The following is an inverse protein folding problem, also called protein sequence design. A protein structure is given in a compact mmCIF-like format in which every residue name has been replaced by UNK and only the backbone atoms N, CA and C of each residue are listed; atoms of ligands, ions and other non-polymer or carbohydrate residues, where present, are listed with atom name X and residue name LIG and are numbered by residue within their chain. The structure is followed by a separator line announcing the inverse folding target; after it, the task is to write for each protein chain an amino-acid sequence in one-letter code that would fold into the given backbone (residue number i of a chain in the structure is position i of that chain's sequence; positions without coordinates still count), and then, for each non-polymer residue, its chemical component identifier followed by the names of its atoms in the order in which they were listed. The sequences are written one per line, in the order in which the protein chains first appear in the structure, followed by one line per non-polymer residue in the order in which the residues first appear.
data_IF_056222222989
#
_entry.id   IF_056222222989
#
_cell.length_a   1.000
_cell.length_b   1.000
_cell.length_c   1.000
_cell.angle_alpha   90.00
_cell.angle_beta   90.00
_cell.angle_gamma   90.00
#
_symmetry.space_group_name_H-M   'P 1'
#
loop_
_entity.id
_entity.type
_entity.pdbx_description
1 polymer ?
#
# COMPACT_ATOMS: atom_id res chain seq x y z
N UNK A 1 13.46 -8.51 -11.02
CA UNK A 1 14.21 -8.25 -9.94
C UNK A 1 15.60 -9.43 -10.24
N UNK A 2 16.41 -8.51 -9.64
CA UNK A 2 17.81 -9.69 -10.36
C UNK A 2 18.67 -10.60 -9.72
N UNK A 3 18.74 -11.25 -10.53
CA UNK A 3 19.84 -12.52 -9.85
C UNK A 3 20.80 -11.83 -10.08
N UNK A 4 21.88 -11.98 -9.09
CA UNK A 4 23.20 -11.62 -9.20
C UNK A 4 24.42 -12.44 -10.25
N UNK A 5 24.74 -11.66 -11.26
CA UNK A 5 25.47 -12.73 -12.12
C UNK A 5 26.31 -13.81 -11.48
N UNK A 6 26.16 -14.95 -12.29
CA UNK A 6 26.26 -15.59 -11.93
C UNK A 6 27.97 -16.25 -12.77
N UNK A 7 29.24 -15.13 -12.05
CA UNK A 7 30.60 -15.34 -12.66
C UNK A 7 31.10 -15.61 -11.50
N UNK A 8 31.44 -16.46 -10.32
CA UNK A 8 32.39 -16.40 -10.15
C UNK A 8 32.32 -17.76 -9.13
N UNK A 9 33.57 -18.28 -9.43
CA UNK A 9 33.85 -20.18 -9.31
C UNK A 9 34.22 -20.14 -7.91
N UNK A 10 32.81 -20.49 -7.02
CA UNK A 10 33.55 -21.06 -5.50
C UNK A 10 32.21 -21.42 -5.42
N UNK A 11 32.08 -22.47 -5.01
CA UNK A 11 30.78 -23.45 -4.00
C UNK A 11 29.71 -22.72 -3.56
N UNK A 12 28.65 -22.57 -3.08
CA UNK A 12 27.69 -22.36 -2.64
C UNK A 12 26.27 -21.02 -2.85
N UNK A 13 25.27 -22.10 -3.45
CA UNK A 13 23.78 -21.53 -4.03
C UNK A 13 23.40 -20.82 -2.75
N UNK A 14 23.07 -19.56 -2.93
CA UNK A 14 22.49 -18.10 -1.95
C UNK A 14 21.10 -18.49 -1.96
N UNK A 15 21.09 -19.46 -1.14
CA UNK A 15 19.93 -19.93 -0.48
C UNK A 15 19.12 -19.11 0.74
N UNK A 16 20.25 -18.21 1.44
CA UNK A 16 20.85 -17.45 2.23
C UNK A 16 19.50 -15.90 2.00
N UNK A 17 19.53 -15.79 1.03
CA UNK A 17 19.14 -14.28 1.09
C UNK A 17 17.29 -13.99 1.33
N UNK A 18 17.09 -15.16 -0.20
CA UNK A 18 15.35 -14.48 -0.05
C UNK A 18 14.97 -15.34 1.45
N UNK A 19 15.87 -15.91 1.82
CA UNK A 19 14.85 -16.21 3.52
C UNK A 19 15.32 -15.52 4.28
N UNK A 20 15.94 -14.32 3.90
CA UNK A 20 16.60 -13.51 5.15
C UNK A 20 15.50 -11.83 4.81
N UNK A 21 15.38 -11.73 3.29
CA UNK A 21 14.28 -10.96 2.61
C UNK A 21 13.02 -11.22 3.25
N UNK A 22 13.21 -12.80 3.45
CA UNK A 22 10.91 -13.22 4.10
C UNK A 22 11.09 -12.69 5.39
N UNK A 23 12.23 -12.76 6.36
CA UNK A 23 12.21 -12.81 8.17
C UNK A 23 12.30 -11.05 7.88
N UNK A 24 12.63 -10.56 7.60
CA UNK A 24 12.84 -9.38 7.32
C UNK A 24 11.37 -8.63 7.36
N UNK A 25 10.95 -9.22 5.63
CA UNK A 25 9.74 -8.44 5.63
C UNK A 25 8.48 -8.67 6.50
N UNK A 26 8.58 -10.03 6.79
CA UNK A 26 7.37 -10.44 7.55
C UNK A 26 7.37 -9.85 9.05
N UNK A 27 7.72 -8.95 9.74
CA UNK A 27 8.24 -8.14 10.96
C UNK A 27 7.22 -6.91 10.88
N UNK A 28 6.67 -6.35 9.36
CA UNK A 28 5.68 -5.35 9.13
C UNK A 28 4.92 -5.96 8.69
N UNK A 29 3.65 -4.35 9.62
CA UNK A 29 2.14 -4.81 9.41
C UNK A 29 1.73 -3.33 8.47
N UNK A 30 1.06 -4.04 7.60
CA UNK A 30 0.96 -3.14 6.50
C UNK A 30 -1.15 -2.89 6.71
N UNK A 31 -1.71 -1.62 6.75
CA UNK A 31 -2.70 -1.30 6.68
C UNK A 31 -3.45 -1.69 6.82
N UNK A 32 -4.78 -2.40 7.51
CA UNK A 32 -5.68 -3.36 7.19
C UNK A 32 -6.69 -3.98 5.86
N UNK A 33 -7.03 -2.44 5.19
CA UNK A 33 -7.30 -2.54 3.74
C UNK A 33 -6.52 -3.69 3.31
N UNK A 34 -5.10 -2.74 3.01
CA UNK A 34 -3.83 -3.90 2.01
C UNK A 34 -4.04 -5.43 2.23
N UNK A 35 -4.01 -5.63 4.04
CA UNK A 35 -4.13 -6.99 4.48
C UNK A 35 -4.98 -7.68 4.10
N UNK A 36 -6.56 -7.28 4.02
CA UNK A 36 -7.67 -7.88 3.72
C UNK A 36 -8.15 -8.15 2.08
N UNK A 37 -7.47 -7.53 1.44
CA UNK A 37 -7.38 -7.37 -0.02
C UNK A 37 -6.12 -8.44 -0.39
N UNK A 38 -5.42 -8.82 0.24
CA UNK A 38 -4.21 -9.85 0.10
C UNK A 38 -3.62 -9.20 -0.90
N UNK A 39 -3.45 -7.89 -0.80
CA UNK A 39 -2.28 -7.56 -1.92
C UNK A 39 -1.09 -7.03 -1.26
N UNK A 40 -0.55 -7.55 0.03
CA UNK A 40 0.08 -7.24 1.05
C UNK A 40 1.52 -6.90 0.30
N UNK A 41 2.15 -8.23 -0.22
CA UNK A 41 2.95 -9.13 -0.74
C UNK A 41 3.57 -9.57 0.30
N UNK A 42 3.51 -9.81 1.62
CA UNK A 42 4.36 -10.63 2.44
C UNK A 42 5.38 -11.40 1.93
N UNK A 43 4.26 -12.82 1.34
CA UNK A 43 4.04 -13.79 0.98
C UNK A 43 5.61 -14.46 -0.25
N UNK A 44 5.62 -12.95 -0.69
CA UNK A 44 6.55 -12.89 -2.34
C UNK A 44 7.90 -13.60 -2.20
N UNK A 45 8.67 -13.38 -0.85
CA UNK A 45 10.19 -14.12 -0.53
C UNK A 45 9.73 -15.87 -0.23
N UNK A 46 8.46 -16.25 0.40
CA UNK A 46 7.96 -17.35 0.54
C UNK A 46 8.77 -18.88 -0.19
N UNK A 47 9.60 -19.70 0.40
CA UNK A 47 10.03 -21.07 -0.08
C UNK A 47 9.97 -21.31 -1.31
N UNK A 48 8.38 -21.16 -1.56
CA UNK A 48 7.99 -21.29 -2.81
C UNK A 48 8.08 -21.12 -4.29
N UNK A 49 8.88 -19.37 -4.08
CA UNK A 49 9.23 -18.31 -4.83
C UNK A 49 10.85 -18.77 -4.93
N UNK A 50 11.60 -18.78 -3.80
CA UNK A 50 12.98 -18.73 -3.46
C UNK A 50 13.76 -19.97 -4.53
N UNK A 51 12.91 -21.08 -4.69
CA UNK A 51 13.37 -22.00 -5.27
C UNK A 51 14.01 -21.04 -7.01
N UNK A 52 13.32 -20.43 -7.58
CA UNK A 52 13.36 -20.00 -9.24
C UNK A 52 14.04 -18.78 -8.74
N UNK A 53 14.52 -18.39 -8.19
CA UNK A 53 15.68 -17.13 -8.35
C UNK A 53 15.04 -15.67 -8.41
N UNK A 54 13.76 -15.84 -8.89
CA UNK A 54 12.62 -14.74 -9.50
C UNK A 54 12.14 -14.15 -8.48
N UNK A 55 11.31 -12.97 -7.93
CA UNK A 55 10.39 -12.55 -7.02
C UNK A 55 9.06 -12.81 -7.68
N UNK A 56 8.38 -13.77 -7.43
CA UNK A 56 7.15 -13.48 -7.91
C UNK A 56 5.96 -13.05 -7.46
N UNK A 57 5.19 -11.89 -7.89
CA UNK A 57 3.95 -11.10 -7.37
C UNK A 57 3.27 -10.71 -8.22
N UNK A 58 2.01 -10.33 -7.84
CA UNK A 58 1.38 -9.22 -9.35
C UNK A 58 1.65 -8.01 -8.87
N UNK A 59 1.19 -6.94 -9.66
CA UNK A 59 1.72 -5.75 -9.59
C UNK A 59 1.75 -4.91 -8.31
N UNK A 60 0.05 -5.55 -7.84
CA UNK A 60 -0.20 -4.84 -6.28
C UNK A 60 0.30 -4.91 -5.75
N UNK A 61 0.88 -6.52 -5.38
CA UNK A 61 1.85 -6.68 -4.55
C UNK A 61 2.89 -6.19 -4.46
N UNK A 62 3.72 -5.89 -5.73
CA UNK A 62 4.55 -5.38 -5.93
C UNK A 62 4.75 -3.90 -5.31
N UNK A 63 3.73 -3.16 -5.85
CA UNK A 63 4.09 -1.72 -5.08
C UNK A 63 3.60 -1.44 -3.80
N UNK A 64 2.86 -2.58 -3.19
CA UNK A 64 3.15 -2.95 -1.67
C UNK A 64 4.89 -2.88 -0.98
N UNK A 65 5.12 -4.00 -1.90
CA UNK A 65 6.16 -4.08 -1.19
C UNK A 65 7.74 -3.29 -1.00
N UNK A 66 7.61 -2.64 -2.49
CA UNK A 66 8.90 -1.75 -2.63
C UNK A 66 9.15 -0.82 -1.67
N UNK A 67 8.51 0.04 -1.04
CA UNK A 67 8.98 0.71 0.37
C UNK A 67 9.42 0.17 1.42
N UNK A 68 9.00 -1.11 1.56
CA UNK A 68 9.52 -2.05 2.23
C UNK A 68 11.26 -2.47 2.10
N UNK A 69 11.08 -2.97 0.50
CA UNK A 69 12.54 -3.20 0.23
C UNK A 69 13.26 -2.34 0.06
N UNK A 70 12.77 -0.80 -0.57
CA UNK A 70 13.70 0.37 -0.09
C UNK A 70 14.58 0.41 1.05
N UNK A 71 13.53 0.34 2.37
CA UNK A 71 13.88 0.97 3.30
C UNK A 71 14.77 -0.36 4.42
N UNK A 72 14.90 -1.87 3.61
CA UNK A 72 15.22 -2.68 3.77
C UNK A 72 16.65 -2.46 3.78
N UNK A 73 16.84 -2.39 1.91
CA UNK A 73 18.48 -1.54 1.59
C UNK A 73 19.01 -0.91 1.85
N UNK A 74 18.16 0.26 2.64
CA UNK A 74 18.80 1.77 3.25
C UNK A 74 19.30 1.54 4.29
N UNK A 75 18.84 -0.18 5.16
CA UNK A 75 19.43 -0.51 6.71
C UNK A 75 20.27 -1.14 6.80
N UNK A 76 20.11 -2.23 6.21
CA UNK A 76 21.70 -3.15 6.09
C UNK A 76 22.51 -2.84 5.18
N UNK A 77 22.34 -2.27 4.13
CA UNK A 77 23.36 -1.22 3.57
C UNK A 77 23.74 -0.22 3.04
N UNK A 78 23.83 0.91 4.72
CA UNK A 78 24.13 2.01 4.80
C UNK A 78 25.06 2.67 3.64
N UNK A 79 25.84 1.87 3.99
CA UNK A 79 27.26 2.42 2.81
C UNK A 79 27.39 1.74 1.69
N UNK A 80 26.18 1.44 0.67
CA UNK A 80 26.34 0.69 -0.39
C UNK A 80 26.62 1.27 -1.53
N UNK A 81 27.21 2.72 -1.81
CA UNK A 81 27.92 3.88 -2.50
C UNK A 81 29.63 2.74 -2.78
N UNK A 82 30.12 2.65 -1.63
CA UNK A 82 30.95 2.14 -1.99
C UNK A 82 30.80 0.73 -1.96
N UNK A 83 29.95 -0.12 -1.96
CA UNK A 83 29.89 -1.45 -2.15
C UNK A 83 29.88 -2.07 -3.33
N UNK A 84 30.26 -3.12 -3.88
CA UNK A 84 29.98 -4.21 -5.26
C UNK A 84 28.52 -3.74 -5.72
N UNK A 85 27.41 -3.71 -4.73
CA UNK A 85 26.66 -3.80 -5.25
C UNK A 85 25.67 -2.59 -5.52
N UNK A 86 26.14 -1.63 -5.31
CA UNK A 86 26.20 -0.35 -4.80
C UNK A 86 25.32 0.68 -6.30
N UNK A 87 25.82 0.51 -7.05
CA UNK A 87 24.59 0.41 -8.72
C UNK A 87 23.46 -0.11 -9.32
N UNK A 88 23.34 -1.39 -8.51
CA UNK A 88 22.48 -1.73 -8.45
C UNK A 88 21.54 -1.27 -7.40
N UNK A 89 21.65 -1.19 -6.31
CA UNK A 89 20.82 -0.49 -5.50
C UNK A 89 20.43 0.96 -5.42
N UNK A 90 21.38 1.79 -6.80
CA UNK A 90 20.86 2.69 -7.19
C UNK A 90 20.01 2.94 -8.08
N UNK A 91 20.15 1.91 -9.02
CA UNK A 91 19.41 1.52 -10.32
C UNK A 91 17.51 1.04 -9.43
N UNK A 92 17.81 0.12 -8.08
CA UNK A 92 16.91 0.23 -7.19
C UNK A 92 15.75 1.57 -6.77
N UNK A 93 16.56 2.06 -5.92
CA UNK A 93 16.52 3.43 -5.46
C UNK A 93 15.48 4.75 -6.61
N UNK A 94 16.54 4.53 -7.99
CA UNK A 94 15.76 5.47 -9.12
C UNK A 94 14.05 4.62 -9.74
N UNK A 95 13.88 3.71 -9.59
CA UNK A 95 12.68 2.55 -9.53
C UNK A 95 11.59 3.10 -8.90
N UNK A 96 11.86 3.01 -7.57
CA UNK A 96 11.45 3.57 -6.56
C UNK A 96 10.79 5.22 -6.93
N UNK A 97 11.94 5.89 -7.37
CA UNK A 97 11.11 7.41 -7.07
C UNK A 97 10.35 7.02 -8.42
N UNK A 98 10.38 6.98 -9.64
CA UNK A 98 9.25 6.74 -10.57
C UNK A 98 8.14 5.85 -9.79
N UNK A 99 8.10 4.81 -9.51
CA UNK A 99 7.14 3.92 -9.14
C UNK A 99 6.43 5.42 -7.78
N UNK A 100 7.01 6.12 -7.08
CA UNK A 100 6.40 7.37 -6.22
C UNK A 100 5.19 7.73 -6.81
N UNK A 101 6.40 8.64 -8.07
CA UNK A 101 5.32 9.42 -8.69
C UNK A 101 3.97 9.08 -9.86
N UNK A 102 4.61 7.59 -10.15
CA UNK A 102 3.47 7.31 -10.61
C UNK A 102 1.84 6.63 -10.14
N UNK A 103 2.28 7.02 -8.30
CA UNK A 103 1.03 6.68 -7.39
C UNK A 103 0.94 8.23 -7.37
N UNK A 104 1.68 9.37 -7.14
CA UNK A 104 1.31 10.86 -7.47
C UNK A 104 0.53 11.08 -8.45
N UNK A 105 0.48 10.64 -9.43
CA UNK A 105 -0.52 11.07 -11.22
C UNK A 105 -1.43 10.72 -11.05
N UNK A 106 -1.87 9.79 -9.71
CA UNK A 106 -3.20 9.70 -9.50
C UNK A 106 -3.63 10.83 -8.86
N UNK A 107 -3.29 11.34 -8.23
CA UNK A 107 -3.87 12.77 -7.15
C UNK A 107 -3.10 13.81 -7.86
N UNK A 108 -3.23 14.07 -8.95
CA UNK A 108 -2.50 15.59 -9.44
C UNK A 108 -1.24 16.04 -8.56
N UNK A 109 -0.48 14.93 -8.12
CA UNK A 109 0.53 15.50 -7.30
C UNK A 109 2.11 15.89 -7.58
N UNK A 110 2.42 15.30 -8.71
CA UNK A 110 3.64 15.83 -9.69
C UNK A 110 2.87 15.94 -11.20
N UNK A 111 4.24 16.17 -12.18
CA UNK A 111 3.89 16.74 -13.36
C UNK A 111 4.44 15.61 -14.75
N UNK A 112 3.99 15.80 -15.20
CA UNK A 112 4.82 14.65 -16.58
C UNK A 112 6.48 15.01 -16.67
N UNK A 113 6.52 16.18 -16.73
CA UNK A 113 8.25 16.48 -16.84
C UNK A 113 8.93 15.73 -15.89
N UNK A 114 8.44 15.90 -14.19
CA UNK A 114 8.82 14.70 -13.24
C UNK A 114 9.11 13.06 -13.18
N UNK A 115 7.94 12.77 -13.50
CA UNK A 115 8.25 11.26 -14.32
C UNK A 115 8.89 10.88 -14.98
N UNK A 116 8.89 11.88 -16.51
CA UNK A 116 9.65 11.53 -17.24
C UNK A 116 11.20 11.28 -17.02
N UNK A 117 11.53 12.71 -16.51
CA UNK A 117 13.13 12.60 -16.07
C UNK A 117 13.43 10.99 -14.80
N UNK A 118 12.19 11.32 -14.04
CA UNK A 118 12.70 9.75 -13.17
C UNK A 118 13.12 8.60 -13.95
N UNK A 119 11.97 7.90 -14.36
CA UNK A 119 12.13 6.97 -15.66
C UNK A 119 13.35 6.94 -16.37
N UNK A 120 13.73 7.70 -16.76
CA UNK A 120 15.28 7.91 -17.45
C UNK A 120 16.38 7.86 -17.04
N UNK A 121 16.03 8.33 -15.63
CA UNK A 121 17.53 8.40 -14.36
C UNK A 121 17.53 6.66 -13.94
N UNK A 122 15.94 6.21 -14.31
CA UNK A 122 16.04 4.67 -13.80
C UNK A 122 16.43 4.00 -14.79
N UNK A 123 16.37 4.02 -16.35
CA UNK A 123 16.52 3.42 -17.19
C UNK A 123 18.14 3.24 -17.41
N UNK A 124 18.80 5.22 -17.37
CA UNK A 124 20.49 4.67 -17.34
C UNK A 124 20.71 3.96 -16.29
N UNK A 125 20.49 4.09 -15.29
CA UNK A 125 20.98 3.17 -14.08
C UNK A 125 20.92 1.29 -14.30
N UNK A 126 19.68 1.21 -14.89
CA UNK A 126 20.03 0.22 -15.36
C UNK A 126 20.06 -0.47 -16.34
N UNK A 127 20.61 -0.05 -17.78
CA UNK A 127 21.33 -0.16 -18.76
C UNK A 127 23.16 -0.26 -18.34
N UNK A 128 23.48 0.63 -17.05
CA UNK A 128 24.11 1.02 -16.83
C UNK A 128 25.00 -0.25 -15.98
N UNK A 129 23.95 -1.08 -15.57
CA UNK A 129 24.18 -2.05 -14.66
C UNK A 129 24.25 -3.36 -15.14
N UNK A 130 23.06 -3.39 -15.38
CA UNK A 130 22.66 -4.71 -16.64
C UNK A 130 22.67 -5.34 -17.78
N UNK A 131 23.12 -4.16 -18.70
CA UNK A 131 23.29 -4.14 -20.18
C UNK A 131 22.20 -4.06 -20.78
N UNK A 132 22.25 -4.08 -22.22
CA UNK A 132 21.14 -4.15 -23.01
C UNK A 132 20.50 -5.60 -23.12
N UNK A 133 20.81 -6.69 -22.30
CA UNK A 133 20.23 -7.96 -22.55
C UNK A 133 19.13 -7.86 -21.62
N UNK A 134 19.01 -6.93 -20.69
CA UNK A 134 17.88 -7.17 -19.54
C UNK A 134 17.37 -5.59 -19.61
N UNK A 135 16.97 -5.25 -20.74
CA UNK A 135 16.40 -4.11 -21.79
C UNK A 135 15.32 -4.40 -22.20
N UNK A 136 14.46 -4.71 -21.73
CA UNK A 136 12.93 -5.68 -22.09
C UNK A 136 11.98 -4.41 -23.07
N UNK A 137 11.28 -4.53 -23.69
CA UNK A 137 10.56 -3.79 -24.61
C UNK A 137 10.10 -3.25 -23.55
N UNK A 138 9.27 -3.22 -23.03
CA UNK A 138 8.78 -2.57 -21.30
C UNK A 138 9.70 -1.79 -20.95
N UNK A 139 10.66 -1.34 -21.01
CA UNK A 139 11.75 -0.45 -20.92
C UNK A 139 11.59 0.64 -21.90
N UNK A 140 11.72 0.41 -22.71
CA UNK A 140 11.04 1.28 -23.50
C UNK A 140 9.58 2.03 -23.74
N UNK A 141 8.88 1.16 -23.61
CA UNK A 141 7.47 1.64 -23.56
C UNK A 141 6.93 2.70 -21.80
N UNK A 142 7.96 2.64 -21.06
CA UNK A 142 7.64 3.59 -20.22
C UNK A 142 8.34 4.99 -20.46
N UNK A 143 9.11 5.21 -21.57
CA UNK A 143 10.02 6.03 -21.65
C UNK A 143 8.26 7.23 -22.28
N UNK A 144 7.49 6.70 -23.05
CA UNK A 144 6.22 7.06 -23.35
C UNK A 144 5.21 7.46 -22.42
N UNK A 145 5.15 7.22 -21.11
CA UNK A 145 4.35 7.42 -20.15
C UNK A 145 4.02 8.96 -19.80
N UNK A 146 4.95 10.16 -19.62
CA UNK A 146 5.06 11.13 -19.55
C UNK A 146 4.47 12.17 -20.88
N UNK A 147 4.89 11.40 -22.09
CA UNK A 147 4.22 12.04 -23.03
C UNK A 147 2.62 11.82 -23.46
N UNK A 148 2.31 10.61 -22.89
CA UNK A 148 1.02 9.96 -22.98
C UNK A 148 -0.01 10.56 -22.07
N UNK A 149 0.65 11.12 -20.26
CA UNK A 149 0.14 11.59 -19.52
C UNK A 149 -0.16 13.41 -20.24
N UNK A 150 0.82 14.14 -21.18
CA UNK A 150 0.48 15.43 -21.15
C UNK A 150 -0.58 15.05 -22.43
N UNK A 151 -0.76 14.49 -23.23
CA UNK A 151 -1.82 14.03 -24.61
C UNK A 151 -3.07 13.59 -23.27
N UNK A 152 -3.06 12.91 -22.25
CA UNK A 152 -4.53 12.30 -21.95
C UNK A 152 -4.70 13.22 -20.97
N UNK A 153 -4.47 14.09 -20.58
CA UNK A 153 -4.28 14.87 -18.82
C UNK A 153 -4.00 13.67 -18.00
N UNK A 154 -4.30 12.49 -18.06
CA UNK A 154 -3.90 11.67 -16.72
C UNK A 154 -3.82 10.26 -17.42
N UNK A 155 -2.53 9.83 -16.53
CA UNK A 155 -2.52 8.27 -16.75
C UNK A 155 -3.53 7.34 -16.07
N UNK A 156 -3.64 6.12 -16.75
CA UNK A 156 -4.92 5.07 -16.02
C UNK A 156 -4.14 4.04 -15.87
N UNK A 157 -4.47 3.24 -15.17
CA UNK A 157 -4.14 2.46 -14.23
C UNK A 157 -4.73 1.09 -15.01
N UNK A 158 -3.91 -0.16 -15.67
CA UNK A 158 -4.96 -1.59 -16.04
C UNK A 158 -4.87 -2.18 -14.90
N UNK A 159 -4.99 -2.28 -13.85
CA UNK A 159 -4.77 -3.06 -12.67
C UNK A 159 -6.07 -3.95 -12.39
N UNK A 160 -7.47 -3.08 -12.85
CA UNK A 160 -8.71 -3.81 -12.87
C UNK A 160 -8.95 -4.42 -13.96
N UNK A 161 -8.48 -4.58 -14.98
CA UNK A 161 -7.85 -6.08 -15.68
C UNK A 161 -7.48 -7.65 -15.14
N UNK A 162 -6.58 -7.09 -14.30
CA UNK A 162 -6.26 -8.26 -13.77
C UNK A 162 -6.52 -8.95 -12.31
N UNK A 163 -6.89 -7.59 -11.23
CA UNK A 163 -7.89 -8.41 -10.95
C UNK A 163 -9.24 -8.74 -10.90
N UNK A 164 -10.05 -8.12 -11.96
CA UNK A 164 -10.83 -8.59 -12.43
C UNK A 164 -10.49 -10.74 -13.09
N UNK A 165 -9.76 -10.62 -14.14
CA UNK A 165 -9.24 -12.00 -14.38
C UNK A 165 -9.44 -12.84 -13.36
N UNK A 166 -8.35 -12.35 -11.78
CA UNK A 166 -8.30 -13.43 -10.75
C UNK A 166 -9.95 -13.96 -10.34
N UNK A 167 -10.52 -13.05 -10.59
CA UNK A 167 -12.28 -13.81 -10.00
C UNK A 167 -13.04 -14.61 -11.05
N UNK A 168 -13.09 -14.42 -12.10
CA UNK A 168 -13.13 -15.23 -13.54
C UNK A 168 -12.23 -16.90 -13.08
N UNK A 169 -11.18 -16.54 -12.66
CA UNK A 169 -10.61 -17.63 -12.43
C UNK A 169 -10.70 -18.30 -11.50
N UNK A 170 -10.99 -17.85 -10.30
CA UNK A 170 -11.93 -18.70 -9.42
C UNK A 170 -12.70 -19.51 -9.82
N UNK A 171 -13.63 -18.80 -10.14
CA UNK A 171 -15.22 -19.69 -10.34
C UNK A 171 -15.23 -20.12 -11.73
N UNK A 172 -14.14 -20.13 -12.78
CA UNK A 172 -13.85 -21.60 -13.76
C UNK A 172 -13.09 -22.44 -13.16
N UNK A 173 -12.02 -22.20 -12.30
CA UNK A 173 -11.10 -23.30 -11.40
C UNK A 173 -12.19 -24.27 -10.76
N UNK A 174 -13.10 -23.74 -9.96
CA UNK A 174 -14.31 -24.34 -8.85
C UNK A 174 -15.16 -25.23 -9.66
N UNK A 175 -15.74 -24.81 -11.14
CA UNK A 175 -16.63 -25.63 -11.71
C UNK A 175 -15.90 -26.67 -12.73
N UNK A 176 -16.71 -27.49 -12.44
CA UNK A 176 -16.77 -29.22 -12.65
C UNK A 176 -17.45 -29.85 -13.86
N UNK A 177 -17.90 -28.08 -14.41
CA UNK A 177 -19.10 -28.66 -15.42
C UNK A 177 -18.78 -27.97 -16.79
N UNK A 178 -18.13 -28.45 -16.99
CA UNK A 178 -16.91 -28.01 -18.38
C UNK A 178 -17.36 -28.98 -19.96
N UNK A 179 -19.52 -29.39 -19.63
CA UNK A 179 -19.29 -30.20 -20.49
C UNK A 179 -20.44 -29.62 -21.88
N UNK A 180 -20.86 -29.60 -22.96
CA UNK A 180 -21.24 -28.59 -23.80
C UNK A 180 -22.53 -28.44 -23.97
N UNK A 181 -23.25 -29.01 -22.67
CA UNK A 181 -24.67 -29.18 -22.72
C UNK A 181 -25.11 -28.42 -21.34
N UNK A 182 -23.94 -27.81 -20.67
CA UNK A 182 -24.25 -27.35 -19.42
C UNK A 182 -23.98 -25.78 -19.46
N UNK A 183 -24.47 -25.06 -20.98
CA UNK A 183 -23.49 -23.47 -20.76
C UNK A 183 -22.44 -23.22 -19.68
N UNK A 184 -21.53 -23.97 -19.56
CA UNK A 184 -20.56 -23.48 -18.36
C UNK A 184 -20.24 -21.83 -18.67
N UNK A 185 -19.67 -20.94 -19.81
CA UNK A 185 -19.81 -19.68 -19.77
C UNK A 185 -20.93 -19.05 -19.22
N UNK A 186 -22.17 -19.13 -19.70
CA UNK A 186 -22.99 -18.67 -19.14
C UNK A 186 -22.75 -18.75 -17.45
N UNK A 187 -22.68 -19.76 -16.67
CA UNK A 187 -23.08 -19.85 -15.90
C UNK A 187 -22.02 -19.59 -14.91
N UNK A 188 -20.56 -19.05 -15.26
CA UNK A 188 -19.75 -18.63 -14.88
C UNK A 188 -19.47 -17.13 -14.97
N UNK A 189 -20.29 -16.68 -15.83
CA UNK A 189 -20.31 -15.28 -16.07
C UNK A 189 -21.22 -14.86 -15.14
N UNK A 190 -22.90 -15.63 -15.06
CA UNK A 190 -23.60 -15.30 -14.04
C UNK A 190 -23.08 -14.98 -12.68
N UNK A 191 -22.20 -15.78 -12.26
CA UNK A 191 -21.53 -15.91 -11.22
C UNK A 191 -20.88 -14.42 -10.99
N UNK A 192 -20.01 -14.13 -11.86
CA UNK A 192 -19.45 -12.86 -12.19
C UNK A 192 -19.78 -11.52 -11.60
N UNK A 193 -21.25 -11.76 -12.29
CA UNK A 193 -21.97 -10.91 -12.10
C UNK A 193 -22.64 -10.03 -11.16
N UNK A 194 -23.27 -11.69 -10.18
CA UNK A 194 -23.38 -11.90 -8.79
C UNK A 194 -22.27 -11.34 -8.06
N UNK A 195 -21.52 -11.69 -8.09
CA UNK A 195 -20.54 -11.15 -7.20
C UNK A 195 -20.05 -9.72 -7.30
N UNK A 196 -20.05 -9.09 -8.96
CA UNK A 196 -19.92 -7.85 -8.65
C UNK A 196 -21.21 -7.11 -8.43
N UNK A 197 -22.35 -7.53 -8.44
CA UNK A 197 -23.58 -6.85 -8.11
C UNK A 197 -23.54 -6.82 -6.81
N UNK A 198 -23.15 -8.02 -5.71
CA UNK A 198 -23.34 -8.06 -4.21
C UNK A 198 -22.26 -7.14 -3.47
N UNK A 199 -21.22 -6.98 -4.56
CA UNK A 199 -20.03 -5.65 -3.82
C UNK A 199 -20.22 -4.31 -4.39
N UNK A 200 -21.08 -4.30 -5.31
CA UNK A 200 -21.76 -2.99 -5.68
C UNK A 200 -22.68 -2.60 -4.50
N UNK A 201 -23.18 -3.34 -4.26
CA UNK A 201 -24.27 -3.11 -2.82
C UNK A 201 -23.47 -2.58 -1.68
N UNK A 202 -22.06 -3.34 -1.52
CA UNK A 202 -21.78 -3.01 -0.17
C UNK A 202 -20.81 -1.80 -0.21
N UNK A 203 -20.32 -1.35 -1.47
CA UNK A 203 -19.67 -0.64 -1.53
C UNK A 203 -20.38 0.84 -1.58
N UNK A 204 -19.12 1.67 -0.90
CA UNK A 204 -19.82 2.92 -0.73
C UNK A 204 -19.88 3.30 -2.36
N UNK A 205 -20.47 4.45 -2.16
CA UNK A 205 -21.15 5.68 -3.22
C UNK A 205 -19.66 5.96 -3.94
N UNK A 206 -19.70 5.46 -4.97
CA UNK A 206 -17.89 6.21 -6.02
C UNK A 206 -18.19 7.98 -5.92
N UNK A 207 -16.78 7.90 -5.21
CA UNK A 207 -16.29 9.25 -5.87
C UNK A 207 -16.33 9.75 -4.01
N UNK A 208 -17.12 9.37 -3.32
CA UNK A 208 -17.47 9.46 -1.76
C UNK A 208 -15.91 9.99 -1.18
N UNK A 209 -15.66 10.53 -0.31
CA UNK A 209 -14.79 10.91 0.52
C UNK A 209 -14.73 10.94 2.33
N UNK A 210 -14.17 10.90 2.81
CA UNK A 210 -14.46 11.45 4.01
C UNK A 210 -16.01 10.82 5.00
N UNK A 211 -15.85 9.62 5.23
CA UNK A 211 -17.22 9.08 5.25
C UNK A 211 -16.92 7.79 6.19
N UNK A 212 -17.58 7.10 7.17
CA UNK A 212 -17.40 6.37 8.01
C UNK A 212 -18.01 4.61 7.22
N UNK A 213 -17.82 3.85 7.38
CA UNK A 213 -17.88 2.21 7.14
C UNK A 213 -19.07 1.81 7.78
N UNK A 214 -19.83 1.54 7.55
CA UNK A 214 -20.89 0.48 8.39
C UNK A 214 -21.22 0.78 9.90
N UNK A 215 -21.96 2.36 9.67
CA UNK A 215 -22.01 3.63 10.79
C UNK A 215 -22.64 2.47 11.83
N UNK A 216 -22.64 3.03 13.42
CA UNK A 216 -23.39 2.91 14.37
C UNK A 216 -23.14 4.00 15.26
N UNK A 217 -24.88 3.85 16.27
CA UNK A 217 -24.89 4.77 17.16
C UNK A 217 -23.59 4.69 18.46
N UNK A 218 -23.00 5.82 18.36
CA UNK A 218 -21.64 5.65 19.38
C UNK A 218 -22.04 5.55 21.00
N UNK A 219 -21.14 5.06 21.96
CA UNK A 219 -21.99 4.75 23.26
C UNK A 219 -22.16 5.95 24.23
N UNK A 220 -22.94 6.31 25.06
CA UNK A 220 -23.09 7.59 25.89
C UNK A 220 -21.53 8.35 25.83
N UNK A 221 -20.52 6.95 26.54
CA UNK A 221 -19.25 7.41 26.67
C UNK A 221 -18.57 8.38 25.59
N UNK A 222 -18.65 7.57 24.23
CA UNK A 222 -18.02 8.25 23.13
C UNK A 222 -18.56 9.54 23.13
N UNK A 223 -20.08 9.53 22.70
CA UNK A 223 -20.99 10.83 22.61
C UNK A 223 -20.62 11.77 23.69
N UNK A 224 -20.22 11.55 25.10
CA UNK A 224 -20.10 12.38 25.93
C UNK A 224 -18.26 13.05 25.64
N UNK A 225 -17.37 12.29 25.38
CA UNK A 225 -16.07 12.84 25.06
C UNK A 225 -16.20 13.69 23.76
N UNK A 226 -16.97 13.36 22.99
CA UNK A 226 -17.21 14.49 21.40
C UNK A 226 -17.80 15.67 21.95
N UNK A 227 -18.58 15.42 22.84
CA UNK A 227 -19.22 16.96 23.19
C UNK A 227 -18.46 17.30 23.87
N UNK A 228 -17.91 17.26 25.06
CA UNK A 228 -16.47 18.01 25.45
C UNK A 228 -15.49 18.50 24.46
N UNK A 229 -15.41 17.37 23.37
CA UNK A 229 -14.09 17.83 21.96
C UNK A 229 -14.95 18.84 21.63
N UNK A 230 -16.22 19.24 21.09
CA UNK A 230 -16.68 19.93 20.46
C UNK A 230 -17.26 21.75 21.40
N UNK A 231 -17.04 21.35 22.92
CA UNK A 231 -17.24 22.76 23.62
C UNK A 231 -18.78 22.52 23.14
N UNK A 232 -19.80 21.59 23.21
CA UNK A 232 -20.85 21.83 23.06
C UNK A 232 -21.41 21.82 23.99
N UNK A 233 -22.77 22.95 24.11
CA UNK A 233 -23.43 22.99 25.48
C UNK A 233 -24.00 21.81 26.19
N UNK A 234 -24.68 21.34 27.26
CA UNK A 234 -25.57 19.94 27.20
C UNK A 234 -26.70 20.01 26.51
N UNK A 235 -27.80 20.93 26.18
CA UNK A 235 -28.99 21.54 25.71
C UNK A 235 -28.93 21.05 24.54
N UNK A 236 -28.23 20.98 23.65
CA UNK A 236 -27.74 20.86 22.21
C UNK A 236 -27.59 19.24 21.96
N UNK A 237 -28.94 18.91 21.39
CA UNK A 237 -28.72 17.33 20.82
C UNK A 237 -27.37 17.18 20.28
N UNK A 238 -26.77 16.00 20.09
CA UNK A 238 -25.92 15.47 19.85
C UNK A 238 -26.06 13.98 19.17
N UNK A 239 -26.49 13.79 17.85
CA UNK A 239 -25.87 12.57 17.09
C UNK A 239 -24.59 12.04 17.04
N UNK A 240 -24.28 11.03 17.52
CA UNK A 240 -22.60 10.28 17.05
C UNK A 240 -22.99 9.33 16.97
N UNK A 241 -22.24 9.35 15.39
CA UNK A 241 -22.00 7.56 14.68
C UNK A 241 -20.39 7.48 14.70
N UNK A 242 -20.59 6.22 15.10
CA UNK A 242 -19.06 5.98 15.11
C UNK A 242 -18.71 4.52 14.20
N UNK A 243 -17.86 4.33 13.67
CA UNK A 243 -16.93 3.14 13.23
C UNK A 243 -15.83 2.89 13.58
N UNK A 244 -15.57 1.99 13.16
CA UNK A 244 -13.87 1.16 13.17
C UNK A 244 -13.07 1.86 12.23
N UNK A 245 -13.91 1.74 10.76
CA UNK A 245 -13.09 1.97 9.58
C UNK A 245 -13.87 3.46 9.20
N UNK A 246 -13.32 4.21 8.58
CA UNK A 246 -13.31 5.13 7.67
C UNK A 246 -12.76 5.66 6.38
N UNK A 247 -13.22 5.86 5.25
CA UNK A 247 -12.88 6.35 4.29
C UNK A 247 -11.88 7.57 3.79
N UNK A 248 -10.73 7.73 3.45
CA UNK A 248 -10.08 9.31 3.96
C UNK A 248 -9.70 9.64 2.58
N UNK A 249 -10.15 9.10 1.16
CA UNK A 249 -10.29 9.03 -0.17
C UNK A 249 -10.84 8.19 -0.77
N UNK A 250 -11.39 8.67 -1.76
CA UNK A 250 -12.90 7.16 -2.44
C UNK A 250 -11.61 5.78 -2.82
N UNK A 251 -10.39 5.66 -2.56
CA UNK A 251 -9.67 4.94 -2.53
C UNK A 251 -9.03 4.30 -1.34
N UNK A 252 -8.68 5.45 -0.45
CA UNK A 252 -8.10 4.85 0.76
C UNK A 252 -9.16 4.77 2.11
N UNK A 253 -8.66 3.50 2.63
CA UNK A 253 -9.46 3.46 3.93
C UNK A 253 -8.83 3.37 5.16
N UNK A 254 -9.25 3.60 6.13
CA UNK A 254 -8.20 4.11 7.25
C UNK A 254 -8.99 3.13 8.27
N UNK A 255 -8.31 2.03 9.16
CA UNK A 255 -8.93 1.35 10.03
C UNK A 255 -8.43 1.31 11.40
N UNK A 256 -9.01 1.41 12.33
CA UNK A 256 -9.01 1.21 13.97
C UNK A 256 -7.49 0.43 13.48
N UNK A 257 -6.53 0.48 14.82
CA UNK A 257 -5.42 0.28 14.83
C UNK A 257 -4.16 0.56 13.68
N UNK A 258 -4.79 1.16 12.55
CA UNK A 258 -3.86 1.61 11.72
C UNK A 258 -2.89 2.60 12.07
N UNK A 259 -1.71 2.58 12.11
CA UNK A 259 -0.91 3.88 11.50
C UNK A 259 -0.64 4.55 10.55
N UNK A 260 -0.99 6.42 11.03
CA UNK A 260 -1.51 7.05 10.40
C UNK A 260 -0.26 8.37 10.53
N UNK A 261 0.02 9.22 8.88
CA UNK A 261 0.58 10.14 8.99
C UNK A 261 -0.49 11.09 8.81
N UNK A 262 -0.45 12.82 9.62
CA UNK A 262 -1.41 13.80 9.59
C UNK A 262 -0.33 14.76 8.63
N UNK A 263 -1.29 16.04 7.88
CA UNK A 263 -0.59 17.21 7.19
C UNK A 263 0.38 17.42 8.18
N UNK A 264 0.19 17.41 9.19
CA UNK A 264 1.22 18.31 10.20
C UNK A 264 2.57 17.61 10.43
N UNK A 265 2.15 16.72 9.66
CA UNK A 265 4.13 15.64 9.89
C UNK A 265 3.56 14.63 11.14
N UNK A 266 2.63 14.89 12.07
CA UNK A 266 2.88 13.66 13.44
C UNK A 266 2.12 12.29 12.76
N UNK A 267 2.44 11.50 13.84
CA UNK A 267 1.90 10.03 13.52
C UNK A 267 1.33 10.13 14.60
N UNK A 268 0.21 8.72 14.79
CA UNK A 268 -0.65 8.10 15.39
C UNK A 268 -1.04 6.80 15.24
N UNK A 269 -1.33 6.47 16.15
CA UNK A 269 -2.45 5.13 15.95
C UNK A 269 -3.67 5.39 16.01
N UNK A 270 -4.51 5.01 15.31
CA UNK A 270 -6.38 4.92 15.34
C UNK A 270 -6.51 4.23 16.21
N UNK A 271 -7.62 4.64 16.92
CA UNK A 271 -8.70 3.97 17.72
C UNK A 271 -10.12 3.54 16.86
N UNK A 272 -10.88 4.68 16.52
CA UNK A 272 -11.89 4.21 16.10
C UNK A 272 -12.53 6.18 15.46
N UNK A 273 -13.21 6.10 14.39
CA UNK A 273 -13.82 6.77 13.82
C UNK A 273 -14.87 7.45 14.47
N UNK A 274 -15.76 8.57 14.17
CA UNK A 274 -16.75 9.14 14.17
C UNK A 274 -17.60 10.42 13.69
N UNK A 275 -18.71 10.50 13.31
CA UNK A 275 -19.65 11.55 12.79
C UNK A 275 -20.58 12.57 13.60
N UNK A 276 -19.85 13.35 13.52
CA UNK A 276 -20.70 14.45 14.96
C UNK A 276 -20.94 15.61 13.58
N UNK A 277 -22.61 16.46 14.34
CA UNK A 277 -22.42 17.62 13.35
C UNK A 277 -22.10 17.80 12.14
N UNK A 278 -22.48 16.79 11.24
CA UNK A 278 -21.95 16.77 9.51
C UNK A 278 -20.81 17.25 9.84
N UNK A 279 -19.75 16.60 10.21
CA UNK A 279 -18.00 16.53 10.57
C UNK A 279 -17.52 15.11 10.91
N UNK A 280 -16.57 14.58 9.93
CA UNK A 280 -15.57 13.49 10.21
C UNK A 280 -14.47 13.35 10.90
N UNK A 281 -14.58 12.67 12.21
CA UNK A 281 -13.82 13.16 13.21
C UNK A 281 -12.66 11.52 13.33
N UNK A 282 -11.62 11.66 13.62
CA UNK A 282 -10.65 10.71 14.28
C UNK A 282 -9.99 10.84 15.57
N UNK A 283 -10.91 9.42 16.30
CA UNK A 283 -10.03 9.26 18.08
C UNK A 283 -8.70 8.45 17.39
N UNK A 284 -7.28 9.27 17.77
CA UNK A 284 -6.25 8.48 17.64
C UNK A 284 -5.50 8.80 18.71
N UNK A 285 -4.10 8.33 18.69
CA UNK A 285 -3.15 8.82 19.74
C UNK A 285 -2.07 9.34 19.21
N UNK A 286 -1.49 9.96 19.39
CA UNK A 286 -0.21 10.58 18.65
C UNK A 286 0.98 10.02 19.50
N UNK A 287 2.08 9.50 18.65
CA UNK A 287 3.08 9.28 18.86
C UNK A 287 4.07 10.02 19.69
N UNK A 288 4.55 9.65 20.40
CA UNK A 288 5.96 10.37 20.67
C UNK A 288 7.49 10.45 19.44
N UNK A 289 7.97 10.64 19.16
CA UNK A 289 9.48 10.92 18.11
C UNK A 289 10.04 9.93 19.06
N UNK A 290 10.75 8.92 18.27
CA UNK A 290 11.95 7.47 19.13
C UNK A 290 12.95 8.76 18.51
N UNK A 291 13.89 7.00 19.05
CA UNK A 291 15.62 7.61 19.36
C UNK A 291 16.57 7.69 17.85
N UNK A 292 15.27 7.55 16.67
CA UNK A 292 15.72 7.55 15.51
C UNK A 292 14.54 8.25 14.50
N UNK A 293 15.16 8.81 13.32
CA UNK A 293 14.06 9.88 12.38
C UNK A 293 12.81 8.72 12.16
N UNK A 294 13.38 7.09 11.88
CA UNK A 294 12.25 6.59 11.23
C UNK A 294 11.29 5.79 12.69
N UNK A 295 11.43 6.11 13.78
CA UNK A 295 11.41 5.47 14.89
C UNK A 295 9.91 6.52 16.10
N UNK A 296 8.93 6.17 16.46
CA UNK A 296 7.75 6.59 16.96
C UNK A 296 8.03 5.77 18.83
N UNK A 297 7.55 6.19 19.30
CA UNK A 297 6.80 5.97 20.85
C UNK A 297 5.16 5.76 20.75
N UNK A 298 4.63 4.79 20.97
CA UNK A 298 3.47 4.57 21.15
C UNK A 298 2.92 5.45 22.16
N UNK A 299 1.87 5.97 22.33
CA UNK A 299 1.61 6.92 24.03
C UNK A 299 0.15 6.50 24.16
N UNK A 300 -0.26 6.38 25.52
CA UNK A 300 -1.95 5.76 25.79
C UNK A 300 -2.37 7.30 25.93
N UNK A 301 -2.08 8.55 24.60
CA UNK A 301 -2.92 9.52 25.05
C UNK A 301 -3.71 10.07 23.97
N UNK A 302 -5.07 9.64 24.24
CA UNK A 302 -5.83 9.34 23.13
C UNK A 302 -6.30 11.00 23.17
N UNK A 303 -6.55 11.36 21.67
CA UNK A 303 -7.19 12.72 21.55
C UNK A 303 -8.10 12.22 19.98
N UNK A 304 -9.15 13.47 19.54
CA UNK A 304 -9.53 13.38 17.82
C UNK A 304 -8.84 14.75 17.74
N UNK A 305 -9.31 14.15 16.01
CA UNK A 305 -8.29 15.62 15.16
C UNK A 305 -9.53 15.73 14.05
N UNK A 306 -9.89 15.98 13.06
CA UNK A 306 -10.68 15.93 11.74
C UNK A 306 -10.13 14.98 11.14
N UNK A 307 -10.92 14.05 10.76
CA UNK A 307 -10.50 13.13 9.77
C UNK A 307 -9.80 13.71 8.60
N UNK A 308 -9.96 14.50 7.85
CA UNK A 308 -9.33 15.36 6.81
C UNK A 308 -8.03 15.68 7.26
N UNK A 309 -7.27 15.66 8.59
CA UNK A 309 -5.91 15.91 8.89
C UNK A 309 -5.22 14.30 8.44
N UNK A 310 -5.75 13.20 8.66
CA UNK A 310 -5.06 12.42 7.87
C UNK A 310 -4.81 12.58 6.75
N UNK A 311 -3.55 12.36 5.99
CA UNK A 311 -2.88 12.08 4.76
C UNK A 311 -2.78 10.78 4.59
N UNK A 312 -2.50 9.44 5.11
CA UNK A 312 -2.23 8.71 5.01
C UNK A 312 -1.60 7.38 5.78
N UNK A 313 -2.21 6.21 5.17
CA UNK A 313 -1.76 5.08 6.59
C UNK A 313 -0.36 4.52 6.35
N UNK A 314 0.02 4.18 6.99
CA UNK A 314 1.89 3.82 7.28
C UNK A 314 2.11 2.33 7.38
N UNK A 315 3.17 1.59 6.76
CA UNK A 315 3.54 0.82 7.05
C UNK A 315 4.47 0.63 8.30
N UNK A 316 4.03 -0.37 9.18
CA UNK A 316 5.30 -0.04 10.05
C UNK A 316 5.53 -1.42 11.27
N UNK A 317 6.47 -1.32 11.98
CA UNK A 317 7.17 -2.70 12.73
C UNK A 317 7.20 -2.30 14.19
N UNK A 318 6.20 -2.98 15.13
CA UNK A 318 6.43 -2.64 16.54
C UNK A 318 7.96 -3.76 16.77
N UNK A 319 9.03 -3.12 17.27
CA UNK A 319 10.40 -3.15 17.87
C UNK A 319 10.01 -4.49 19.40
N UNK A 320 11.33 -4.84 19.60
CA UNK A 320 11.17 -6.36 20.77
C UNK A 320 10.30 -5.51 22.24
N UNK A 321 10.68 -4.19 22.32
CA UNK A 321 10.02 -3.23 23.22
C UNK A 321 8.60 -3.29 23.54
N UNK A 322 7.92 -3.43 22.61
CA UNK A 322 6.80 -3.29 22.22
C UNK A 322 6.26 -2.19 22.37
N UNK A 323 6.89 -0.91 22.59
CA UNK A 323 6.76 0.25 22.39
C UNK A 323 6.96 1.10 21.62
N UNK A 324 8.50 0.76 21.07
CA UNK A 324 8.64 1.38 19.96
C UNK A 324 8.51 0.95 18.34
N UNK A 325 7.83 2.05 17.65
CA UNK A 325 7.48 1.23 16.49
C UNK A 325 8.28 2.24 15.17
N UNK A 326 8.87 1.08 14.23
CA UNK A 326 9.56 1.59 13.02
C UNK A 326 8.46 1.99 11.90
N UNK A 327 8.53 3.01 11.20
CA UNK A 327 7.71 3.43 10.28
C UNK A 327 8.42 3.13 8.71
N UNK A 328 7.49 2.81 7.72
CA UNK A 328 8.10 2.78 6.62
C UNK A 328 7.77 4.04 6.10
N UNK A 329 8.93 5.25 5.51
CA UNK A 329 8.28 6.13 4.83
C UNK A 329 7.38 6.30 3.72
#
# INVERSE_FOLDING_TARGET
VAAVPSSVPGNGHCRSSNRQAHEFISQFVWPKQRKTTGVTGQHAFDKRSAGSGELKCSASEGLSLYPVIRYMLMQCVPDYKTHAVGPAIESFFALCRALDLLQLAICDGTSPDELEAAIKAHLQWRLAVYGLGEFPPKCHYALHLGECWRRHGRLLSCFVHERKHKQIKKFASDSHNANASTSFERGLLLEVVLLQRTQLQKDKPPGMSLVLSSPKPASDAIAAHIRRFLQLPPIVALDVQASLDAWLTPYALCCAHDMVATKDQEVGQVWFHVEAIGALYTCWSPCQRGSTPDTVLLCDNPGFIPTSQIERCLVYRVLEDGATVLLVP
#
